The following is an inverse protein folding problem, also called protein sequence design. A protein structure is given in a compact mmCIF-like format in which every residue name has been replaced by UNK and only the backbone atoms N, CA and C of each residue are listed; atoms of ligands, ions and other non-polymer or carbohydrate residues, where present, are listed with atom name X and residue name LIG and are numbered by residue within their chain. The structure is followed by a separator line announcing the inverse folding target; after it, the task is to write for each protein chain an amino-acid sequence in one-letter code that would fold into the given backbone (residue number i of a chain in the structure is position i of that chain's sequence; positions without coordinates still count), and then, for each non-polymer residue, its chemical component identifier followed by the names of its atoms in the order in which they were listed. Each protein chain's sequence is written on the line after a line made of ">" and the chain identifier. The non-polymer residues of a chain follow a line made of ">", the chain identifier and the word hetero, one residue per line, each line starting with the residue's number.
data_IF_128061831715
#
_entry.id   IF_128061831715
#
_cell.length_a   1.000
_cell.length_b   1.000
_cell.length_c   1.000
_cell.angle_alpha   90.00
_cell.angle_beta   90.00
_cell.angle_gamma   90.00
#
_symmetry.space_group_name_H-M   'P 1'
#
loop_
_entity.id
_entity.type
_entity.pdbx_description
1 polymer ?
#
# COMPACT_ATOMS: atom_id res chain seq x y z
N UNK A 1 21.80 -18.29 21.98
CA UNK A 1 22.25 -18.14 20.76
C UNK A 1 20.97 -18.46 20.19
N UNK A 2 20.79 -17.42 18.98
CA UNK A 2 19.15 -17.26 17.99
C UNK A 2 19.35 -18.34 17.07
N UNK A 3 18.35 -19.38 17.16
CA UNK A 3 18.15 -20.51 15.75
C UNK A 3 18.11 -19.07 14.87
N UNK A 4 19.21 -19.82 13.24
CA UNK A 4 19.01 -19.49 12.15
C UNK A 4 18.09 -19.88 11.32
N UNK A 5 16.73 -19.40 10.94
CA UNK A 5 15.57 -19.78 9.78
C UNK A 5 16.37 -20.59 8.86
N UNK A 6 16.25 -21.77 8.75
CA UNK A 6 16.70 -22.12 7.02
C UNK A 6 16.39 -21.18 6.21
N UNK A 7 17.58 -21.10 5.16
CA UNK A 7 17.31 -20.50 4.37
C UNK A 7 16.25 -20.80 2.85
N UNK A 8 15.54 -19.55 2.68
CA UNK A 8 14.88 -19.82 1.49
C UNK A 8 16.05 -20.49 0.17
N UNK A 9 15.55 -21.27 -0.84
CA UNK A 9 16.20 -21.45 -2.14
C UNK A 9 16.23 -20.52 -3.17
N UNK A 10 15.67 -19.22 -3.17
CA UNK A 10 15.72 -18.25 -4.01
C UNK A 10 15.27 -16.59 -2.55
N UNK A 11 16.14 -15.96 -3.84
CA UNK A 11 15.35 -14.56 -3.45
C UNK A 11 14.56 -13.83 -3.72
N UNK A 12 13.51 -14.67 -4.49
CA UNK A 12 11.80 -13.76 -4.60
C UNK A 12 11.34 -14.66 -3.70
N UNK A 13 11.42 -16.38 -2.78
CA UNK A 13 10.97 -16.90 -1.78
C UNK A 13 11.03 -15.94 -0.58
N UNK A 14 12.75 -15.63 -0.74
CA UNK A 14 13.10 -14.87 0.89
C UNK A 14 12.38 -13.84 1.05
N UNK A 15 12.32 -12.94 0.02
CA UNK A 15 11.83 -11.59 -0.44
C UNK A 15 9.96 -11.70 0.08
N UNK A 16 9.51 -12.81 -0.52
CA UNK A 16 7.90 -13.42 -0.28
C UNK A 16 7.46 -13.71 1.53
N UNK A 17 8.61 -14.30 2.06
CA UNK A 17 8.38 -14.84 3.42
C UNK A 17 8.49 -13.86 4.15
N UNK A 18 9.71 -12.90 4.07
CA UNK A 18 10.02 -11.43 4.88
C UNK A 18 8.46 -10.75 4.83
N UNK A 19 7.95 -10.35 3.33
CA UNK A 19 6.94 -9.64 3.50
C UNK A 19 5.80 -10.12 4.40
N UNK A 20 5.74 -11.59 4.03
CA UNK A 20 4.66 -12.04 4.86
C UNK A 20 4.25 -12.03 6.09
N UNK A 21 5.66 -12.37 6.56
CA UNK A 21 5.67 -12.18 8.19
C UNK A 21 6.08 -11.16 8.78
N UNK A 22 6.24 -9.27 7.94
CA UNK A 22 5.63 -8.22 8.64
C UNK A 22 4.73 -7.96 8.21
N UNK A 23 4.03 -8.41 7.54
CA UNK A 23 2.25 -8.16 7.18
C UNK A 23 1.59 -8.93 8.22
N UNK A 24 1.84 -10.02 8.39
CA UNK A 24 1.36 -10.78 9.69
C UNK A 24 1.27 -9.64 11.17
N UNK A 25 2.73 -9.54 11.34
CA UNK A 25 3.03 -9.01 12.79
C UNK A 25 2.27 -7.55 12.23
N UNK A 26 1.85 -6.52 11.68
CA UNK A 26 2.35 -5.03 12.23
C UNK A 26 0.70 -4.76 11.24
N UNK A 27 -0.37 -5.74 10.92
CA UNK A 27 -1.42 -5.47 10.43
C UNK A 27 -2.03 -5.31 11.81
N UNK A 28 -1.88 -5.91 12.72
CA UNK A 28 -2.41 -5.78 14.28
C UNK A 28 -2.00 -4.57 15.00
N UNK A 29 -0.87 -3.81 14.58
CA UNK A 29 -0.60 -2.96 15.30
C UNK A 29 -0.56 -1.53 14.79
N UNK A 30 -1.24 -1.45 13.27
CA UNK A 30 -1.09 -0.22 12.18
C UNK A 30 -2.73 -0.17 11.93
N UNK A 31 -3.37 0.54 12.19
CA UNK A 31 -4.96 0.45 11.92
C UNK A 31 -5.00 1.80 10.32
N UNK A 32 -3.72 2.05 10.31
CA UNK A 32 -3.41 3.36 9.36
C UNK A 32 -4.32 3.62 8.08
N UNK A 33 -4.51 2.43 7.87
CA UNK A 33 -5.57 2.62 6.44
C UNK A 33 -4.87 1.76 5.47
N UNK A 34 -5.36 1.94 3.94
CA UNK A 34 -4.75 0.80 2.89
C UNK A 34 -4.46 2.31 1.62
N UNK A 35 -4.07 1.54 0.72
CA UNK A 35 -3.40 2.06 -0.49
C UNK A 35 -3.93 1.77 -1.71
N UNK A 36 -4.74 2.21 -2.96
CA UNK A 36 -4.86 1.95 -3.60
C UNK A 36 -4.25 2.23 -4.83
N UNK A 37 -3.58 1.46 -5.99
CA UNK A 37 -2.67 1.88 -6.95
C UNK A 37 -4.03 1.76 -8.40
N UNK A 38 -3.63 2.84 -9.42
CA UNK A 38 -4.95 2.77 -10.16
C UNK A 38 -3.81 3.06 -11.53
N UNK A 39 -4.06 3.21 -13.04
CA UNK A 39 -3.37 3.13 -13.63
C UNK A 39 -4.41 4.78 -14.55
N UNK A 40 -3.51 5.43 -15.20
CA UNK A 40 -3.94 6.50 -15.60
C UNK A 40 -3.34 6.45 -17.20
N UNK A 41 -4.07 5.92 -17.97
CA UNK A 41 -3.42 5.68 -19.40
C UNK A 41 -3.09 6.68 -20.32
N UNK A 42 -4.87 7.57 -20.05
CA UNK A 42 -4.75 8.68 -20.68
C UNK A 42 -3.45 9.36 -20.39
N UNK A 43 -2.69 9.85 -19.25
CA UNK A 43 -1.53 10.86 -18.80
C UNK A 43 -0.38 10.02 -19.09
N UNK A 44 -0.79 8.49 -19.17
CA UNK A 44 0.57 7.75 -18.76
C UNK A 44 1.28 7.91 -17.25
N UNK A 45 0.52 7.47 -16.23
CA UNK A 45 0.63 7.82 -15.12
C UNK A 45 0.17 6.70 -14.15
N UNK A 46 1.04 6.04 -13.54
CA UNK A 46 0.35 5.21 -12.29
C UNK A 46 0.22 6.44 -10.81
N UNK A 47 -1.53 6.32 -10.65
CA UNK A 47 -1.96 7.06 -9.52
C UNK A 47 -1.88 5.78 -7.91
N UNK A 48 -1.62 6.95 -6.72
CA UNK A 48 -1.54 6.12 -5.39
C UNK A 48 -2.53 6.96 -4.72
N UNK A 49 -3.44 6.28 -4.49
CA UNK A 49 -4.58 6.85 -3.70
C UNK A 49 -4.41 6.25 -2.11
N UNK A 50 -4.17 7.30 -0.66
CA UNK A 50 -4.32 6.87 0.41
C UNK A 50 -5.67 6.96 1.23
N UNK A 51 -6.00 6.07 1.55
CA UNK A 51 -7.18 6.20 2.81
C UNK A 51 -6.67 5.86 3.98
N UNK A 52 -7.01 7.00 5.10
CA UNK A 52 -6.73 7.09 6.36
C UNK A 52 -7.44 6.33 6.92
N UNK A 53 -7.44 5.55 8.38
CA UNK A 53 -8.01 4.85 9.32
C UNK A 53 -7.99 5.27 9.90
N UNK A 54 -9.00 5.07 11.58
CA UNK A 54 -8.58 5.36 12.81
C UNK A 54 -9.11 3.88 13.27
N UNK A 55 -9.07 3.48 14.46
CA UNK A 55 -9.75 2.71 15.23
C UNK A 55 -10.40 3.43 16.58
N UNK A 56 -11.46 2.99 16.75
CA UNK A 56 -12.36 3.24 17.62
C UNK A 56 -12.14 2.58 18.86
N UNK A 57 -12.82 3.03 20.12
CA UNK A 57 -12.66 2.61 21.21
C UNK A 57 -13.27 0.96 21.14
N UNK A 58 -14.62 0.52 19.87
CA UNK A 58 -14.94 -0.39 20.43
C UNK A 58 -14.62 -1.67 19.09
N UNK A 59 -12.90 -0.86 18.97
CA UNK A 59 -12.51 -1.87 17.46
C UNK A 59 -12.99 -2.00 16.06
N UNK A 60 -13.67 -0.81 15.78
CA UNK A 60 -14.49 -0.27 14.65
C UNK A 60 -13.65 0.70 13.86
N UNK A 61 -13.65 0.50 12.83
CA UNK A 61 -12.86 1.32 11.27
C UNK A 61 -13.57 2.38 11.23
N UNK A 62 -12.88 3.24 11.20
CA UNK A 62 -13.32 5.17 10.79
C UNK A 62 -12.45 5.46 10.13
N UNK A 63 -13.15 6.56 8.89
CA UNK A 63 -12.12 7.22 8.25
C UNK A 63 -11.98 8.15 9.00
N UNK A 64 -10.05 8.32 8.84
CA UNK A 64 -9.16 9.61 9.36
C UNK A 64 -9.59 10.53 9.47
N UNK A 65 -10.44 11.40 8.02
CA UNK A 65 -10.69 12.61 7.74
C UNK A 65 -12.30 13.39 8.41
N UNK A 66 -13.16 11.87 7.94
CA UNK A 66 -14.55 12.31 8.13
C UNK A 66 -15.15 11.68 9.24
N UNK A 67 -14.37 10.94 10.26
CA UNK A 67 -14.96 10.01 11.52
C UNK A 67 -15.95 8.77 11.18
N UNK A 68 -16.31 8.60 9.72
CA UNK A 68 -17.31 7.86 9.58
C UNK A 68 -16.71 6.44 9.67
N UNK A 69 -17.93 5.46 10.00
CA UNK A 69 -17.46 3.91 10.35
C UNK A 69 -17.72 3.50 9.08
N UNK A 70 -16.44 2.90 9.03
CA UNK A 70 -16.33 2.08 7.50
C UNK A 70 -16.95 0.87 7.37
N UNK A 71 -17.71 0.59 6.54
CA UNK A 71 -18.47 -1.24 6.14
C UNK A 71 -17.53 -1.86 5.72
N UNK A 72 -17.23 -3.02 6.51
CA UNK A 72 -16.57 -4.43 5.84
C UNK A 72 -17.02 -4.44 4.50
N UNK A 73 -18.18 -4.32 4.40
CA UNK A 73 -18.78 -4.63 3.02
C UNK A 73 -19.14 -3.85 1.86
N UNK A 74 -18.47 -2.49 1.79
CA UNK A 74 -17.75 -1.48 1.44
C UNK A 74 -19.14 -0.63 1.05
N UNK A 75 -20.16 -0.78 1.93
CA UNK A 75 -21.30 -0.16 1.97
C UNK A 75 -21.37 1.79 2.24
N UNK A 76 -19.96 2.23 2.31
CA UNK A 76 -20.21 3.57 2.63
C UNK A 76 -20.38 4.45 1.42
N UNK A 77 -20.54 4.05 -0.17
CA UNK A 77 -20.25 4.53 -1.11
C UNK A 77 -18.15 4.71 -1.47
N UNK A 78 -18.43 5.37 -2.64
CA UNK A 78 -17.18 6.23 -2.88
C UNK A 78 -16.65 7.08 -1.79
N UNK A 79 -15.57 6.95 -1.29
CA UNK A 79 -14.68 7.30 -0.50
C UNK A 79 -13.91 8.10 -1.20
N UNK A 80 -13.15 9.45 -0.61
CA UNK A 80 -12.18 10.43 -0.71
C UNK A 80 -11.08 10.04 -0.18
N UNK A 81 -10.19 9.96 -1.25
CA UNK A 81 -8.89 9.45 -0.81
C UNK A 81 -8.40 10.58 0.57
N UNK A 82 -7.31 10.60 1.12
CA UNK A 82 -6.30 11.19 2.41
C UNK A 82 -5.72 11.96 1.65
N UNK A 83 -4.61 11.25 0.93
CA UNK A 83 -3.55 11.46 -0.03
C UNK A 83 -3.40 11.01 -2.06
N UNK A 84 -3.40 11.71 -2.49
CA UNK A 84 -3.40 11.35 -4.02
C UNK A 84 -1.90 11.48 -4.41
N UNK A 85 -0.92 10.49 -4.91
CA UNK A 85 0.36 10.95 -5.42
C UNK A 85 0.17 10.32 -7.13
N UNK A 86 1.00 11.15 -7.83
CA UNK A 86 0.82 10.69 -9.20
C UNK A 86 2.34 10.75 -9.54
N UNK A 87 2.86 9.63 -10.76
CA UNK A 87 4.20 9.65 -11.82
C UNK A 87 3.78 8.85 -12.44
N UNK A 88 4.92 8.61 -13.22
CA UNK A 88 5.15 8.12 -14.23
C UNK A 88 5.88 6.70 -14.11
N UNK A 89 6.56 6.36 -12.96
CA UNK A 89 7.22 4.77 -13.11
C UNK A 89 6.75 4.90 -11.50
N UNK A 90 7.38 3.58 -10.97
CA UNK A 90 7.51 3.31 -9.29
C UNK A 90 8.36 4.04 -8.56
N UNK A 91 9.30 4.52 -9.17
CA UNK A 91 10.59 4.91 -8.64
C UNK A 91 9.91 6.33 -8.07
N UNK A 92 9.24 7.58 -9.29
CA UNK A 92 8.60 8.57 -8.70
C UNK A 92 7.47 8.42 -7.74
N UNK A 93 6.86 7.52 -7.30
CA UNK A 93 6.40 7.21 -6.64
C UNK A 93 6.55 7.14 -5.49
N UNK A 94 7.61 6.13 -5.58
CA UNK A 94 8.65 5.76 -4.26
C UNK A 94 8.92 6.71 -3.61
N UNK A 95 9.72 7.92 -4.66
CA UNK A 95 10.40 8.82 -3.70
C UNK A 95 9.50 9.74 -3.05
N UNK A 96 8.32 10.22 -3.87
CA UNK A 96 7.36 10.87 -2.75
C UNK A 96 6.64 10.21 -1.78
N UNK A 97 6.66 9.03 -1.85
CA UNK A 97 6.35 8.24 -0.06
C UNK A 97 7.22 7.91 0.78
N UNK A 98 8.49 8.18 0.22
CA UNK A 98 9.87 7.61 1.27
C UNK A 98 10.39 9.40 1.44
N UNK A 99 10.73 10.11 0.43
CA UNK A 99 11.03 11.60 1.03
C UNK A 99 10.21 12.56 1.12
N UNK A 100 9.13 12.76 0.66
CA UNK A 100 8.21 13.63 0.43
C UNK A 100 7.95 14.36 1.62
N UNK A 101 7.48 15.10 2.18
CA UNK A 101 6.60 16.43 3.39
C UNK A 101 5.34 16.03 3.59
N UNK A 102 4.81 15.09 2.59
CA UNK A 102 3.44 14.93 2.74
C UNK A 102 3.23 14.07 4.25
N UNK A 103 1.89 14.22 4.62
CA UNK A 103 0.98 13.52 5.87
C UNK A 103 1.26 11.82 5.51
N UNK A 104 1.56 11.32 4.87
CA UNK A 104 1.28 10.06 4.39
C UNK A 104 2.56 9.38 4.00
N UNK A 105 3.88 9.34 4.15
CA UNK A 105 4.92 9.18 4.50
C UNK A 105 5.29 8.08 4.43
N UNK A 106 5.65 7.13 3.84
CA UNK A 106 6.00 5.50 4.23
C UNK A 106 7.15 5.46 5.21
N UNK A 107 6.56 4.88 6.82
CA UNK A 107 7.73 4.50 7.96
C UNK A 107 7.55 3.12 8.03
N UNK A 108 6.72 2.44 7.58
CA UNK A 108 7.04 0.93 7.97
C UNK A 108 6.94 -0.07 6.75
N UNK A 109 8.32 -1.06 7.34
CA UNK A 109 9.14 -1.63 6.04
C UNK A 109 8.30 -2.47 5.34
N UNK A 110 7.14 -3.27 6.35
CA UNK A 110 6.06 -4.14 5.39
C UNK A 110 5.18 -3.29 4.38
N UNK A 111 4.88 -2.08 4.59
CA UNK A 111 4.40 -1.31 3.56
C UNK A 111 5.24 -0.41 2.29
N UNK A 112 6.52 -1.10 2.73
CA UNK A 112 7.36 -0.04 1.45
C UNK A 112 7.31 -1.51 0.85
N UNK A 113 7.79 -2.34 1.22
CA UNK A 113 7.81 -3.82 0.23
C UNK A 113 6.98 -4.39 0.03
N UNK A 114 5.59 -3.58 0.23
CA UNK A 114 4.50 -4.31 -0.41
C UNK A 114 4.06 -3.60 -1.35
N UNK A 115 4.14 -2.53 -1.33
CA UNK A 115 3.78 -1.28 -2.46
C UNK A 115 4.92 -0.97 -3.39
N UNK A 116 6.30 -1.31 -3.30
CA UNK A 116 7.64 -1.34 -3.91
C UNK A 116 6.75 -2.45 -4.78
N UNK A 117 6.83 -3.65 -4.59
CA UNK A 117 6.33 -4.93 -5.77
C UNK A 117 5.22 -4.32 -6.52
N UNK A 118 3.90 -3.93 -5.57
CA UNK A 118 2.95 -3.86 -6.74
C UNK A 118 3.03 -2.16 -7.52
N UNK A 119 3.62 -1.93 -7.34
CA UNK A 119 3.91 0.09 -8.42
C UNK A 119 4.86 -0.85 -9.59
N UNK A 120 5.76 -1.53 -9.24
CA UNK A 120 6.76 -2.18 -10.31
C UNK A 120 5.65 -2.63 -10.97
N UNK A 121 4.52 -3.96 -10.62
CA UNK A 121 3.79 -4.52 -11.49
C UNK A 121 2.97 -3.60 -11.91
N UNK A 122 2.67 -2.59 -11.78
CA UNK A 122 1.56 -1.52 -12.24
C UNK A 122 2.04 -0.79 -13.00
N UNK A 123 3.80 -0.33 -12.88
CA UNK A 123 4.23 0.37 -14.03
C UNK A 123 4.03 -0.67 -15.32
N UNK A 124 4.68 -1.73 -14.87
CA UNK A 124 4.91 -2.59 -15.78
C UNK A 124 3.31 -2.77 -17.17
N UNK A 125 2.31 -2.96 -16.13
CA UNK A 125 0.61 -3.17 -16.78
C UNK A 125 0.60 -1.64 -17.59
N UNK A 126 0.85 -1.02 -17.38
CA UNK A 126 0.89 0.80 -17.45
C UNK A 126 1.49 0.69 -19.18
N UNK A 127 2.95 -0.05 -19.08
CA UNK A 127 3.62 0.61 -20.12
C UNK A 127 3.39 -0.79 -21.44
N UNK A 128 2.46 -1.66 -21.07
CA UNK A 128 2.68 -3.39 -22.02
C UNK A 128 1.31 -2.62 -22.61
N UNK A 129 -0.17 -2.09 -22.33
CA UNK A 129 -1.14 -1.72 -22.58
C UNK A 129 -1.80 -3.05 -21.81
N UNK A 130 -1.36 -3.19 -20.75
CA UNK A 130 -2.58 -4.49 -19.94
C UNK A 130 -3.42 -3.94 -18.58
N UNK A 131 -4.31 -4.70 -18.55
CA UNK A 131 -4.72 -3.88 -16.83
C UNK A 131 -4.19 -4.61 -15.84
N UNK A 132 -4.27 -3.88 -14.85
CA UNK A 132 -3.81 -3.81 -13.43
C UNK A 132 -4.56 -4.16 -12.18
N UNK A 133 -4.55 -5.27 -11.62
CA UNK A 133 -5.09 -5.58 -10.51
C UNK A 133 -3.88 -5.87 -8.90
N UNK A 134 -4.32 -5.22 -8.39
CA UNK A 134 -3.60 -5.46 -7.24
C UNK A 134 -4.13 -6.44 -6.43
N UNK A 135 -2.76 -6.99 -5.67
CA UNK A 135 -3.28 -7.83 -5.03
C UNK A 135 -3.31 -8.05 -3.43
#
# INVERSE_FOLDING_TARGET
>A
MIKTPEAPATLAAAIDALDERLSQRFIALDPSGYFLIKLDAEAGELVLEHFGNTIDEKGLARDADTGEVLSCKGGNGPRTPSAVYRGRSAKEIGIQLTEGEGPHRLSRLDHALYLGRELQKAEHCLRSGLDYVQD
#
